data_IF_580447378893
#
_entry.id   IF_580447378893
#
_cell.length_a   1.000
_cell.length_b   1.000
_cell.length_c   1.000
_cell.angle_alpha   90.00
_cell.angle_beta   90.00
_cell.angle_gamma   90.00
#
_symmetry.space_group_name_H-M   'P 1'
#
loop_
_entity.id
_entity.type
_entity.pdbx_description
1 polymer ?
#
# COMPACT_ATOMS: atom_id res chain seq x y z
N UNK A 1 -20.10 -7.74 -30.32
CA UNK A 1 -19.12 -6.49 -30.51
C UNK A 1 -18.66 -6.67 -31.61
N UNK A 2 -18.69 -5.83 -32.49
CA UNK A 2 -18.37 -5.69 -34.34
C UNK A 2 -16.86 -4.76 -34.50
N UNK A 3 -16.50 -5.49 -35.08
CA UNK A 3 -15.22 -4.87 -35.39
C UNK A 3 -14.66 -3.33 -35.40
N UNK A 4 -13.32 -3.06 -35.02
CA UNK A 4 -12.64 -1.76 -34.98
C UNK A 4 -13.32 -0.60 -35.83
N UNK A 5 -14.75 -0.05 -35.38
CA UNK A 5 -14.74 1.69 -35.97
C UNK A 5 -13.46 2.32 -34.36
N UNK A 6 -12.41 3.02 -35.46
CA UNK A 6 -11.26 3.32 -34.79
C UNK A 6 -11.69 4.16 -33.71
N UNK A 7 -11.63 4.77 -32.57
CA UNK A 7 -12.08 5.45 -31.34
C UNK A 7 -11.44 6.39 -31.82
N UNK A 8 -12.14 7.59 -32.03
CA UNK A 8 -11.78 8.73 -32.09
C UNK A 8 -11.62 9.52 -31.44
N UNK A 9 -11.09 9.32 -30.39
CA UNK A 9 -10.65 9.59 -28.49
C UNK A 9 -9.30 10.01 -28.18
N UNK A 10 -8.95 11.10 -27.60
CA UNK A 10 -7.77 11.21 -26.88
C UNK A 10 -6.74 12.15 -27.97
N UNK A 11 -5.75 11.44 -28.36
CA UNK A 11 -4.50 12.07 -28.88
C UNK A 11 -4.46 11.06 -30.49
N UNK A 12 -4.98 9.89 -30.06
CA UNK A 12 -5.03 9.01 -31.09
C UNK A 12 -5.97 9.61 -32.08
N UNK A 13 -7.39 9.92 -31.71
CA UNK A 13 -8.57 10.62 -32.40
C UNK A 13 -8.13 11.70 -33.19
N UNK A 14 -7.34 12.81 -32.44
CA UNK A 14 -6.52 13.58 -32.51
C UNK A 14 -5.41 13.79 -34.19
N UNK A 15 -4.71 12.18 -34.19
CA UNK A 15 -3.92 12.02 -34.69
C UNK A 15 -4.73 11.66 -36.27
N UNK A 16 -5.48 10.78 -35.97
CA UNK A 16 -6.07 10.29 -37.15
C UNK A 16 -6.94 11.27 -37.67
N UNK A 17 -7.55 12.25 -37.42
CA UNK A 17 -8.07 13.66 -37.93
C UNK A 17 -7.55 14.38 -38.46
N UNK A 18 -6.27 14.53 -37.93
CA UNK A 18 -4.84 15.27 -38.79
C UNK A 18 -4.58 14.62 -39.72
N UNK A 19 -4.43 13.51 -40.11
CA UNK A 19 -4.44 12.65 -41.68
C UNK A 19 -5.11 13.23 -42.07
N UNK A 20 -6.25 12.45 -42.00
CA UNK A 20 -7.68 12.98 -42.66
C UNK A 20 -7.97 13.97 -43.25
N UNK A 21 -7.34 15.61 -42.54
CA UNK A 21 -7.48 16.72 -42.87
C UNK A 21 -6.38 16.93 -43.68
N UNK A 22 -5.01 16.10 -43.59
CA UNK A 22 -3.72 16.12 -44.48
C UNK A 22 -3.56 15.67 -45.67
N UNK A 23 -4.63 14.59 -45.67
CA UNK A 23 -5.28 13.90 -47.13
C UNK A 23 -5.64 13.88 -47.81
N UNK A 24 -6.69 14.91 -47.40
CA UNK A 24 -8.09 15.11 -48.16
C UNK A 24 -7.85 16.44 -49.21
N UNK A 25 -7.82 15.93 -50.67
CA UNK A 25 -7.80 16.78 -51.37
C UNK A 25 -8.82 17.95 -51.64
N UNK A 26 -9.48 17.78 -50.36
CA UNK A 26 -10.63 18.99 -50.51
C UNK A 26 -10.87 19.18 -48.78
N UNK A 27 -10.23 19.77 -48.25
CA UNK A 27 -10.60 20.13 -46.43
C UNK A 27 -12.06 19.58 -46.21
N UNK A 28 -12.58 21.10 -46.98
CA UNK A 28 -13.72 21.35 -46.16
C UNK A 28 -14.93 20.66 -46.81
N UNK A 29 -14.91 19.80 -47.54
CA UNK A 29 -16.02 18.30 -47.58
C UNK A 29 -15.80 16.98 -46.84
N UNK A 30 -13.77 17.23 -46.52
CA UNK A 30 -13.68 15.90 -45.13
C UNK A 30 -14.24 16.23 -43.52
N UNK A 31 -14.09 17.88 -43.48
CA UNK A 31 -14.91 18.44 -42.04
C UNK A 31 -16.68 17.91 -42.22
N UNK A 32 -17.09 18.32 -43.20
CA UNK A 32 -18.46 18.22 -43.16
C UNK A 32 -18.84 16.34 -43.12
N UNK A 33 -18.16 15.47 -43.76
CA UNK A 33 -18.22 14.16 -43.86
C UNK A 33 -18.07 13.66 -42.42
N UNK A 34 -16.78 14.14 -41.75
CA UNK A 34 -16.22 14.35 -40.22
C UNK A 34 -17.17 14.33 -39.26
N UNK A 35 -17.96 15.56 -39.42
CA UNK A 35 -18.75 15.62 -38.38
C UNK A 35 -20.64 15.59 -38.50
N UNK A 36 -20.66 14.70 -39.95
CA UNK A 36 -21.63 13.99 -39.85
C UNK A 36 -21.68 12.61 -39.38
N UNK A 37 -20.17 12.42 -39.56
CA UNK A 37 -19.89 10.98 -39.13
C UNK A 37 -20.34 10.52 -37.60
N UNK A 38 -19.17 11.66 -37.06
CA UNK A 38 -19.02 11.60 -35.63
C UNK A 38 -19.70 12.89 -34.73
N UNK A 39 -20.21 13.43 -35.43
CA UNK A 39 -21.06 14.70 -34.59
C UNK A 39 -22.59 14.22 -33.71
N UNK A 40 -23.12 15.18 -33.17
CA UNK A 40 -24.12 14.71 -32.11
C UNK A 40 -25.47 14.08 -33.21
N UNK A 41 -26.12 12.86 -33.06
CA UNK A 41 -26.65 12.45 -34.13
C UNK A 41 -28.40 12.81 -34.19
N UNK A 42 -28.72 13.47 -33.08
CA UNK A 42 -30.03 13.92 -32.52
C UNK A 42 -30.65 14.98 -33.47
N UNK A 43 -31.41 14.90 -34.10
CA UNK A 43 -32.36 16.10 -35.04
C UNK A 43 -32.77 17.27 -34.52
N UNK A 44 -32.90 17.11 -33.09
CA UNK A 44 -33.22 18.57 -32.12
C UNK A 44 -32.15 19.15 -32.33
N UNK A 45 -30.87 18.24 -31.60
CA UNK A 45 -29.57 18.81 -31.74
C UNK A 45 -29.02 19.76 -32.81
N UNK A 46 -29.30 19.53 -34.11
CA UNK A 46 -29.01 19.99 -35.23
C UNK A 46 -29.16 21.42 -35.70
N UNK A 47 -30.61 21.77 -35.02
CA UNK A 47 -31.03 22.95 -35.36
C UNK A 47 -30.73 23.92 -33.98
N UNK A 48 -30.71 23.12 -33.12
CA UNK A 48 -29.68 24.24 -31.90
C UNK A 48 -28.75 24.33 -32.20
N UNK A 49 -27.66 23.81 -32.56
CA UNK A 49 -26.37 23.71 -33.38
C UNK A 49 -26.09 24.99 -34.01
N UNK A 50 -27.23 25.08 -34.98
CA UNK A 50 -27.34 25.95 -36.42
C UNK A 50 -27.26 27.16 -35.77
N UNK A 51 -28.26 27.39 -34.94
CA UNK A 51 -28.60 28.96 -34.40
C UNK A 51 -27.73 29.30 -33.70
N UNK A 52 -26.87 28.46 -33.07
CA UNK A 52 -25.91 28.94 -31.61
C UNK A 52 -24.62 29.13 -33.07
N UNK A 53 -24.47 28.53 -33.94
CA UNK A 53 -23.56 29.34 -34.99
C UNK A 53 -23.68 30.34 -35.65
N UNK A 54 -25.21 30.66 -36.09
CA UNK A 54 -25.47 32.09 -36.25
C UNK A 54 -25.67 33.15 -35.08
N UNK A 55 -25.66 32.70 -33.65
CA UNK A 55 -25.27 33.56 -32.91
C UNK A 55 -23.58 33.96 -32.73
N UNK A 56 -22.84 33.38 -33.62
CA UNK A 56 -21.67 33.23 -33.42
C UNK A 56 -20.85 32.32 -32.23
N UNK A 57 -21.59 31.52 -32.15
CA UNK A 57 -20.81 30.44 -30.88
C UNK A 57 -19.99 29.62 -31.39
N UNK A 58 -18.62 29.33 -30.92
CA UNK A 58 -17.97 28.16 -31.43
C UNK A 58 -18.42 26.90 -31.42
N UNK A 59 -18.40 25.64 -32.24
CA UNK A 59 -18.36 24.43 -32.03
C UNK A 59 -18.00 23.66 -30.98
N UNK A 60 -16.48 24.12 -30.71
CA UNK A 60 -16.00 23.67 -29.53
C UNK A 60 -16.25 24.23 -28.35
N UNK A 61 -16.33 25.26 -28.30
CA UNK A 61 -17.04 25.92 -26.52
C UNK A 61 -18.68 25.26 -26.52
N UNK A 62 -19.28 24.82 -27.63
CA UNK A 62 -20.60 24.64 -27.32
C UNK A 62 -20.81 22.63 -26.65
N UNK A 63 -19.70 22.20 -27.51
CA UNK A 63 -19.19 20.61 -27.52
C UNK A 63 -18.75 20.59 -25.76
N UNK A 64 -17.88 21.34 -25.85
CA UNK A 64 -17.64 21.54 -24.25
C UNK A 64 -18.03 21.69 -23.24
N UNK A 65 -19.24 22.69 -23.33
CA UNK A 65 -20.22 23.84 -22.38
C UNK A 65 -20.77 21.85 -22.10
N UNK A 66 -21.79 21.42 -23.18
CA UNK A 66 -22.52 20.20 -23.39
C UNK A 66 -21.67 18.93 -22.42
N UNK A 67 -20.94 18.80 -22.54
CA UNK A 67 -20.46 17.72 -21.93
C UNK A 67 -20.01 17.60 -20.69
N UNK A 68 -19.11 19.35 -19.89
CA UNK A 68 -19.55 19.57 -18.52
C UNK A 68 -21.25 19.67 -18.06
N UNK A 69 -21.74 20.10 -18.86
CA UNK A 69 -23.17 19.60 -18.58
C UNK A 69 -23.40 18.43 -18.28
N UNK A 70 -23.32 17.71 -19.12
CA UNK A 70 -23.93 15.85 -19.09
C UNK A 70 -22.81 15.18 -17.97
N UNK A 71 -21.88 15.29 -17.92
CA UNK A 71 -21.00 15.25 -16.51
C UNK A 71 -21.31 15.47 -15.42
N UNK A 72 -21.66 16.50 -15.34
CA UNK A 72 -21.79 16.98 -13.63
C UNK A 72 -23.31 16.35 -13.36
N UNK A 73 -24.39 16.23 -14.35
CA UNK A 73 -25.69 15.54 -14.25
C UNK A 73 -25.66 13.86 -13.77
N UNK A 74 -24.41 13.72 -14.63
CA UNK A 74 -23.88 12.00 -14.33
C UNK A 74 -23.90 11.74 -12.79
N UNK A 75 -22.58 12.57 -12.42
CA UNK A 75 -22.27 13.24 -10.87
C UNK A 75 -23.46 12.92 -10.13
N UNK A 76 -24.03 14.17 -10.43
CA UNK A 76 -25.26 14.66 -9.61
C UNK A 76 -26.44 13.24 -9.34
N UNK A 77 -26.38 12.56 -10.18
CA UNK A 77 -27.18 11.03 -10.17
C UNK A 77 -26.63 10.31 -9.42
N UNK A 78 -25.35 9.79 -9.45
CA UNK A 78 -24.09 8.97 -8.71
C UNK A 78 -24.65 9.44 -7.39
N UNK A 79 -24.24 10.52 -6.84
CA UNK A 79 -24.03 11.08 -5.55
C UNK A 79 -25.32 11.00 -5.29
N UNK A 80 -26.35 10.52 -5.81
CA UNK A 80 -27.70 10.71 -5.12
C UNK A 80 -28.26 9.35 -4.32
N UNK A 81 -27.14 8.20 -4.62
CA UNK A 81 -27.43 6.98 -3.68
C UNK A 81 -28.26 6.36 -4.43
N UNK A 82 -29.33 6.84 -5.13
CA UNK A 82 -30.52 6.17 -5.73
C UNK A 82 -30.10 4.83 -7.23
N UNK A 83 -29.21 4.91 -7.34
CA UNK A 83 -28.71 3.76 -8.42
C UNK A 83 -28.31 2.74 -7.67
N UNK A 84 -28.87 1.41 -7.58
CA UNK A 84 -27.96 0.37 -7.17
C UNK A 84 -26.47 -0.44 -7.26
N UNK A 85 -26.04 -0.67 -7.04
CA UNK A 85 -24.43 -1.48 -6.81
C UNK A 85 -24.70 -2.52 -8.85
N UNK A 86 -25.77 -3.05 -8.88
CA UNK A 86 -25.55 -3.58 -10.16
C UNK A 86 -25.39 -2.60 -11.71
N UNK A 87 -26.19 -1.10 -11.17
CA UNK A 87 -25.93 -0.58 -12.34
C UNK A 87 -24.88 0.38 -12.14
N UNK A 88 -23.91 0.68 -10.99
CA UNK A 88 -23.31 1.47 -10.73
C UNK A 88 -21.94 0.95 -11.50
N UNK A 89 -22.21 -1.48 -11.47
CA UNK A 89 -20.97 -2.00 -11.72
C UNK A 89 -21.07 -2.14 -13.14
N UNK A 90 -22.56 -1.79 -13.98
CA UNK A 90 -22.63 -1.30 -15.54
C UNK A 90 -21.75 -0.33 -15.57
N UNK A 91 -22.24 0.89 -15.08
CA UNK A 91 -21.55 2.08 -15.60
C UNK A 91 -20.44 2.05 -15.46
N UNK A 92 -19.81 1.32 -14.18
CA UNK A 92 -18.30 1.65 -14.44
C UNK A 92 -17.36 1.00 -15.01
N UNK A 93 -18.02 -0.71 -15.82
CA UNK A 93 -17.39 -1.07 -16.95
C UNK A 93 -17.44 0.04 -18.27
N UNK A 94 -18.31 1.01 -18.85
CA UNK A 94 -18.51 1.40 -19.42
C UNK A 94 -17.48 2.58 -19.53
N UNK A 95 -17.41 3.33 -18.05
CA UNK A 95 -16.70 4.47 -17.71
C UNK A 95 -15.21 4.36 -17.19
N UNK A 96 -15.15 3.37 -16.99
CA UNK A 96 -13.26 2.76 -16.64
C UNK A 96 -12.36 2.92 -17.65
N UNK A 97 -13.28 2.51 -19.33
CA UNK A 97 -11.72 3.17 -19.85
C UNK A 97 -11.09 4.50 -20.49
N UNK A 98 -12.35 5.70 -20.01
CA UNK A 98 -11.98 6.56 -19.91
C UNK A 98 -11.43 7.46 -19.06
N UNK A 99 -10.79 6.92 -17.95
CA UNK A 99 -10.65 7.31 -16.41
C UNK A 99 -8.81 7.84 -16.65
N UNK A 100 -8.11 7.65 -17.98
CA UNK A 100 -6.78 9.20 -18.46
C UNK A 100 -7.56 10.30 -18.93
N UNK A 101 -8.57 10.32 -19.60
CA UNK A 101 -9.64 11.01 -20.37
C UNK A 101 -10.10 12.45 -18.73
N UNK A 102 -8.90 13.38 -18.49
CA UNK A 102 -8.97 14.30 -17.84
C UNK A 102 -10.71 14.99 -17.82
N UNK A 103 -11.46 15.12 -18.80
CA UNK A 103 -12.83 15.20 -18.75
C UNK A 103 -13.88 14.72 -18.26
N UNK A 104 -13.58 13.17 -18.41
CA UNK A 104 -14.49 12.13 -17.84
C UNK A 104 -14.09 11.41 -16.63
N UNK A 105 -12.80 11.70 -16.30
CA UNK A 105 -11.77 10.87 -15.03
C UNK A 105 -12.87 10.69 -14.01
N UNK A 106 -13.45 12.09 -13.56
CA UNK A 106 -14.48 12.26 -12.70
C UNK A 106 -15.30 11.09 -12.33
N UNK A 107 -15.79 10.30 -13.56
CA UNK A 107 -17.03 9.84 -13.84
C UNK A 107 -16.55 8.39 -13.15
N UNK A 108 -15.67 7.73 -13.67
CA UNK A 108 -15.39 6.49 -12.71
C UNK A 108 -14.90 6.43 -11.22
N UNK A 109 -14.22 7.52 -10.95
CA UNK A 109 -13.66 7.49 -9.38
C UNK A 109 -15.18 7.63 -8.71
N UNK A 110 -16.23 8.72 -9.20
CA UNK A 110 -17.45 8.85 -8.14
C UNK A 110 -18.14 7.72 -8.32
N UNK A 111 -17.71 6.94 -9.42
CA UNK A 111 -18.51 5.44 -9.22
C UNK A 111 -17.64 4.27 -8.27
N UNK A 112 -16.55 4.49 -8.40
CA UNK A 112 -15.74 3.63 -7.40
C UNK A 112 -15.78 4.41 -5.89
N UNK A 113 -16.09 5.17 -5.61
CA UNK A 113 -16.43 5.58 -4.49
C UNK A 113 -17.54 5.62 -3.92
N UNK A 114 -18.51 5.42 -5.01
CA UNK A 114 -20.00 5.37 -4.17
C UNK A 114 -20.63 3.84 -4.26
N UNK A 115 -19.50 2.74 -5.12
CA UNK A 115 -20.15 1.10 -5.14
C UNK A 115 -19.55 0.65 -3.62
N UNK A 116 -20.82 0.27 -3.19
CA UNK A 116 -20.44 -0.66 -1.98
C UNK A 116 -19.14 -2.02 -1.61
N UNK A 117 -19.01 -2.17 -2.62
CA UNK A 117 -17.58 -3.26 -3.37
C UNK A 117 -17.67 -2.66 -4.44
N UNK A 118 -15.88 -3.47 -5.12
CA UNK A 118 -15.05 -2.88 -6.25
C UNK A 118 -14.52 -4.21 -6.70
N UNK A 119 -15.12 -4.61 -7.98
CA UNK A 119 -14.22 -6.15 -8.39
C UNK A 119 -12.81 -5.77 -8.88
N UNK A 120 -12.12 -6.86 -7.66
CA UNK A 120 -10.53 -6.72 -7.71
C UNK A 120 -9.79 -6.15 -9.11
N UNK A 121 -10.38 -6.87 -9.88
CA UNK A 121 -9.58 -6.80 -11.35
C UNK A 121 -9.32 -4.90 -11.59
N UNK A 122 -10.76 -4.38 -11.13
CA UNK A 122 -10.69 -2.81 -11.59
C UNK A 122 -9.75 -2.21 -10.54
N UNK A 123 -9.32 -2.70 -9.36
CA UNK A 123 -8.20 -2.46 -8.47
C UNK A 123 -7.14 -2.42 -9.00
N UNK A 124 -6.61 -3.58 -9.30
CA UNK A 124 -5.57 -4.34 -9.98
C UNK A 124 -4.85 -3.56 -10.91
N UNK A 125 -6.11 -2.80 -12.13
CA UNK A 125 -5.72 -1.87 -13.13
C UNK A 125 -5.37 -0.47 -13.12
N UNK A 126 -5.93 0.00 -11.85
CA UNK A 126 -5.48 1.18 -10.88
C UNK A 126 -4.25 1.25 -10.55
N UNK A 127 -3.59 0.06 -10.15
CA UNK A 127 -2.59 0.27 -9.30
C UNK A 127 -1.14 -0.51 -10.79
N UNK A 128 -1.73 -0.50 -12.09
CA UNK A 128 -0.58 -0.61 -13.00
C UNK A 128 0.10 1.36 -13.35
N UNK A 129 1.19 0.65 -14.27
CA UNK A 129 1.96 1.65 -13.57
C UNK A 129 1.87 3.01 -14.52
N UNK A 130 1.02 2.97 -15.52
CA UNK A 130 0.40 4.16 -15.99
C UNK A 130 -0.60 5.00 -15.42
N UNK A 131 -1.74 4.02 -14.21
CA UNK A 131 -2.46 4.77 -13.60
C UNK A 131 -1.55 5.31 -12.08
N UNK A 132 -0.40 5.23 -11.88
CA UNK A 132 0.16 5.44 -10.46
C UNK A 132 -0.01 6.91 -10.28
N UNK A 133 -0.23 7.55 -10.97
CA UNK A 133 -0.41 9.53 -10.83
C UNK A 133 -2.03 9.65 -10.55
N UNK A 134 -2.51 8.75 -11.01
CA UNK A 134 -3.76 8.92 -10.51
C UNK A 134 -3.98 8.44 -8.90
N UNK A 135 -3.44 7.35 -8.81
CA UNK A 135 -3.22 6.92 -7.37
C UNK A 135 -3.55 8.37 -5.81
N UNK A 136 -2.90 9.28 -6.45
CA UNK A 136 -2.50 10.13 -5.03
C UNK A 136 -4.26 10.95 -5.35
N UNK A 137 -4.73 11.04 -6.20
CA UNK A 137 -5.98 11.69 -6.34
C UNK A 137 -7.24 11.13 -5.72
N UNK A 138 -7.18 9.85 -5.94
CA UNK A 138 -7.67 8.72 -5.59
C UNK A 138 -8.82 9.36 -4.06
N UNK A 139 -10.03 9.12 -4.08
CA UNK A 139 -10.88 9.29 -2.82
C UNK A 139 -10.37 8.51 -2.09
N UNK A 140 -10.22 8.53 -0.21
CA UNK A 140 -9.61 7.91 0.60
C UNK A 140 -10.27 6.39 0.80
N UNK A 141 -11.84 6.44 0.23
CA UNK A 141 -12.41 5.41 0.71
C UNK A 141 -11.84 4.43 -0.47
N UNK A 142 -11.84 4.62 -1.74
CA UNK A 142 -11.11 4.16 -2.90
C UNK A 142 -9.53 3.34 -2.35
N UNK A 143 -8.66 4.51 -2.34
CA UNK A 143 -7.18 4.37 -1.69
C UNK A 143 -7.27 2.68 -0.56
N UNK A 144 -8.22 2.85 0.71
CA UNK A 144 -8.38 2.10 1.34
C UNK A 144 -8.60 0.53 0.69
N UNK A 145 -9.63 0.46 -0.61
CA UNK A 145 -10.02 -1.01 -0.64
C UNK A 145 -9.01 -1.38 -1.85
N UNK A 146 -7.70 -0.47 -2.33
CA UNK A 146 -6.58 -0.65 -3.23
C UNK A 146 -5.53 -1.43 -1.68
N UNK A 147 -5.37 -0.23 -1.39
CA UNK A 147 -4.79 -1.05 -0.29
C UNK A 147 -4.72 -2.11 0.13
N UNK A 148 -6.15 -2.77 0.63
CA UNK A 148 -6.50 -4.20 1.21
C UNK A 148 -5.97 -4.99 0.10
N UNK A 149 -6.46 -5.13 -0.69
CA UNK A 149 -5.32 -5.93 -1.97
C UNK A 149 -4.03 -5.52 -3.09
N UNK A 150 -3.37 -4.35 -2.52
CA UNK A 150 -2.66 -4.03 -2.91
C UNK A 150 -1.15 -3.77 -1.39
N UNK A 151 -0.68 -4.71 -0.72
CA UNK A 151 0.17 -3.70 0.85
C UNK A 151 1.05 -3.21 -0.09
N UNK A 152 1.96 -3.41 -1.16
CA UNK A 152 2.82 -2.49 -1.48
C UNK A 152 2.59 -0.91 -1.57
N UNK A 153 1.44 -0.69 -2.24
CA UNK A 153 0.49 1.05 -2.00
C UNK A 153 0.28 1.00 -0.74
N UNK A 154 0.15 0.42 -0.18
CA UNK A 154 -0.13 0.87 1.39
C UNK A 154 1.10 0.88 2.08
N UNK A 155 2.19 0.11 2.35
CA UNK A 155 3.30 0.26 2.34
C UNK A 155 3.87 1.29 1.86
N UNK A 156 3.97 2.24 0.93
CA UNK A 156 4.54 3.44 0.54
C UNK A 156 4.13 5.10 1.27
N UNK A 157 2.74 4.74 1.41
CA UNK A 157 2.00 5.61 2.34
C UNK A 157 2.14 5.31 4.01
N UNK A 158 2.65 3.99 4.29
CA UNK A 158 2.70 3.92 5.53
C UNK A 158 4.24 4.20 5.98
N UNK A 159 5.20 4.20 4.86
CA UNK A 159 6.54 4.52 5.14
C UNK A 159 6.65 6.14 5.63
N UNK A 160 6.21 7.02 4.29
CA UNK A 160 5.94 8.44 4.27
C UNK A 160 5.55 8.81 5.51
N UNK A 161 4.44 8.25 6.31
CA UNK A 161 3.86 8.60 7.16
C UNK A 161 5.22 8.64 8.57
N UNK A 162 5.63 7.27 8.72
CA UNK A 162 6.37 6.69 9.33
C UNK A 162 7.61 7.57 9.21
N UNK A 163 7.75 8.37 8.34
CA UNK A 163 8.87 9.00 8.08
C UNK A 163 8.49 10.51 8.47
N UNK A 164 7.40 10.97 8.55
CA UNK A 164 7.07 12.27 9.22
C UNK A 164 7.00 11.95 10.27
N UNK A 165 6.51 11.01 10.90
CA UNK A 165 6.25 10.92 12.67
C UNK A 165 7.70 11.25 13.24
N UNK A 166 8.43 10.69 12.72
CA UNK A 166 10.29 9.98 12.86
C UNK A 166 10.46 11.67 12.97
N UNK A 167 10.72 12.27 11.99
CA UNK A 167 11.09 13.48 11.74
C UNK A 167 10.49 14.67 12.70
N UNK A 168 9.08 15.09 12.87
CA UNK A 168 8.65 15.68 14.14
C UNK A 168 8.75 15.41 15.10
N UNK A 169 8.50 13.83 15.61
CA UNK A 169 9.48 13.75 17.25
C UNK A 169 10.68 14.04 17.42
N UNK A 170 11.94 14.09 16.44
CA UNK A 170 12.99 14.63 16.42
C UNK A 170 13.40 15.92 16.51
N UNK A 171 12.59 16.45 15.69
CA UNK A 171 12.25 18.26 15.81
C UNK A 171 11.96 18.77 17.08
N UNK A 172 10.70 17.94 17.55
CA UNK A 172 10.74 18.48 19.16
C UNK A 172 11.91 17.92 20.46
N UNK A 173 12.45 16.80 19.89
CA UNK A 173 13.21 16.85 20.78
C UNK A 173 14.66 17.79 20.93
N UNK A 174 15.14 18.38 19.61
CA UNK A 174 16.00 19.10 19.13
C UNK A 174 15.53 20.40 19.54
N UNK A 175 14.63 20.84 19.19
CA UNK A 175 14.04 22.86 19.27
C UNK A 175 14.19 22.66 20.82
N UNK A 176 14.25 21.11 22.01
CA UNK A 176 14.52 22.01 23.51
C UNK A 176 15.08 22.93 23.79
N UNK A 177 14.86 24.38 23.10
CA UNK A 177 15.44 25.59 23.40
C UNK A 177 14.50 26.30 24.30
N UNK A 178 14.62 26.82 26.07
CA UNK A 178 14.17 27.56 26.95
C UNK A 178 12.30 27.37 26.89
N UNK A 179 12.04 26.85 25.89
CA UNK A 179 10.39 26.49 25.84
C UNK A 179 9.27 25.16 26.18
N UNK A 180 9.53 24.68 27.27
CA UNK A 180 8.73 23.41 27.65
C UNK A 180 7.73 22.91 26.62
N UNK A 181 8.18 21.96 25.66
CA UNK A 181 7.47 21.30 24.76
C UNK A 181 6.14 20.13 25.50
N UNK A 182 4.80 19.96 25.40
CA UNK A 182 3.98 18.75 25.94
C UNK A 182 4.72 17.66 25.60
N UNK A 183 5.85 17.39 25.55
CA UNK A 183 6.52 16.15 24.92
C UNK A 183 7.52 15.47 25.64
N UNK A 184 7.96 16.90 26.04
CA UNK A 184 8.79 16.43 27.95
C UNK A 184 8.18 15.65 28.83
N UNK A 185 8.25 14.50 29.00
CA UNK A 185 7.81 13.43 29.94
C UNK A 185 7.99 13.97 31.40
N UNK A 186 8.48 14.81 31.95
CA UNK A 186 8.93 15.45 32.97
C UNK A 186 9.40 17.37 33.16
N UNK A 187 9.07 17.71 32.64
CA UNK A 187 10.02 19.40 32.08
C UNK A 187 8.31 19.97 32.70
N UNK A 188 8.67 20.81 34.19
CA UNK A 188 8.08 21.57 34.43
C UNK A 188 8.05 22.71 33.57
N UNK A 189 6.95 23.11 33.27
CA UNK A 189 6.79 24.44 32.72
C UNK A 189 6.82 25.34 33.49
N UNK A 190 7.53 26.35 33.31
CA UNK A 190 7.78 27.41 33.99
C UNK A 190 6.87 28.48 34.02
N UNK A 191 5.70 27.70 33.05
CA UNK A 191 4.36 28.74 32.63
C UNK A 191 3.04 27.84 33.58
N UNK A 192 2.14 29.09 34.29
CA UNK A 192 0.80 28.59 34.63
C UNK A 192 -0.08 27.46 33.86
N UNK A 193 0.19 26.85 32.89
CA UNK A 193 -0.65 26.03 31.52
C UNK A 193 0.24 24.40 32.13
N UNK A 194 -0.77 23.77 32.57
CA UNK A 194 -0.55 22.28 32.86
C UNK A 194 -0.28 21.79 31.20
N UNK A 195 0.65 20.62 31.27
CA UNK A 195 1.09 20.15 29.91
C UNK A 195 -0.28 19.50 29.21
N UNK A 196 -0.71 19.11 27.86
CA UNK A 196 -1.79 18.35 27.51
C UNK A 196 -1.83 17.39 27.87
N UNK A 197 -3.22 16.99 27.97
CA UNK A 197 -2.96 15.47 28.20
C UNK A 197 -2.57 14.48 26.98
N UNK A 198 -2.27 13.34 27.60
CA UNK A 198 -2.12 12.34 26.38
C UNK A 198 -2.89 12.56 25.57
N UNK A 199 -4.54 12.51 25.47
CA UNK A 199 -5.38 12.02 24.95
C UNK A 199 -5.07 13.52 23.89
N UNK A 200 -5.00 14.51 24.50
CA UNK A 200 -5.32 15.92 23.66
C UNK A 200 -4.07 15.74 22.74
N UNK A 201 -3.08 15.14 23.10
CA UNK A 201 -1.27 15.15 21.85
C UNK A 201 -2.03 14.54 20.98
N UNK A 202 -2.67 13.19 21.31
CA UNK A 202 -3.33 12.23 20.13
C UNK A 202 -4.12 12.82 19.30
N UNK A 203 -5.23 13.97 19.71
CA UNK A 203 -6.04 14.24 19.02
C UNK A 203 -5.63 15.48 17.95
N UNK A 204 -4.67 16.19 18.47
CA UNK A 204 -4.01 17.38 17.67
C UNK A 204 -2.96 16.81 16.87
N UNK A 205 -2.53 15.84 16.86
CA UNK A 205 -1.04 15.22 16.32
C UNK A 205 -1.81 15.13 14.46
N UNK A 206 -0.80 16.11 13.52
CA UNK A 206 -1.62 15.44 12.31
C UNK A 206 -0.96 14.55 11.45
N UNK A 207 0.07 13.58 11.89
CA UNK A 207 0.35 12.84 11.18
C UNK A 207 -0.20 11.30 12.35
N UNK A 208 -0.94 11.49 13.54
CA UNK A 208 -1.49 10.34 13.87
C UNK A 208 -3.23 10.49 13.85
N UNK A 209 -3.45 12.12 12.93
CA UNK A 209 -4.67 12.14 12.29
C UNK A 209 -4.62 11.27 11.12
N UNK A 210 -3.71 11.78 9.93
CA UNK A 210 -3.31 11.43 9.03
C UNK A 210 -3.25 9.83 8.71
N UNK A 211 -2.72 9.38 9.82
CA UNK A 211 -2.83 7.64 9.77
C UNK A 211 -3.91 6.96 10.26
N UNK A 212 -4.51 7.66 11.48
CA UNK A 212 -5.83 6.68 11.57
C UNK A 212 -7.09 7.43 10.49
N UNK A 213 -6.95 8.45 9.74
CA UNK A 213 -7.86 8.08 8.42
C UNK A 213 -7.44 7.28 7.55
N UNK A 214 -6.10 7.03 7.44
CA UNK A 214 -5.47 5.83 5.99
C UNK A 214 -6.39 4.63 6.60
N UNK A 215 -6.18 4.26 7.56
CA UNK A 215 -6.77 2.81 8.63
C UNK A 215 -8.46 2.86 8.13
N UNK A 216 -9.27 4.37 8.71
CA UNK A 216 -10.55 4.15 9.11
C UNK A 216 -10.95 2.64 9.92
N UNK A 217 -12.19 2.32 9.19
CA UNK A 217 -12.46 1.20 11.01
C UNK A 217 -12.23 -0.39 10.22
N UNK A 218 -11.37 -0.16 9.05
CA UNK A 218 -10.74 -1.96 8.38
C UNK A 218 -9.97 -2.61 9.70
N UNK A 219 -9.69 -3.47 9.74
CA UNK A 219 -9.19 -4.68 10.99
C UNK A 219 -7.65 -5.00 10.17
N UNK A 220 -8.58 -5.09 8.54
CA UNK A 220 -7.35 -5.63 7.54
C UNK A 220 -6.49 -4.70 7.73
N UNK A 221 -6.56 -3.39 6.98
CA UNK A 221 -5.47 -2.84 6.97
C UNK A 221 -4.73 -2.01 8.53
N UNK A 222 -5.90 -2.07 10.02
CA UNK A 222 -4.80 -1.55 11.29
C UNK A 222 -3.70 -2.46 11.10
N UNK A 223 -4.33 -4.33 10.88
CA UNK A 223 -3.46 -5.54 11.00
C UNK A 223 -1.62 -5.49 10.23
N UNK A 224 -2.44 -5.23 9.16
CA UNK A 224 -0.96 -4.60 7.98
C UNK A 224 -0.30 -3.57 8.27
N UNK A 225 -0.97 -2.63 8.64
CA UNK A 225 0.31 -1.46 9.04
C UNK A 225 0.93 -1.60 10.67
N UNK A 226 0.07 -2.48 11.42
CA UNK A 226 0.91 -3.07 12.72
C UNK A 226 2.05 -3.78 12.65
N UNK A 227 1.77 -4.76 11.43
CA UNK A 227 2.97 -5.76 11.06
C UNK A 227 3.87 -5.31 10.36
N UNK A 228 3.86 -4.05 9.48
CA UNK A 228 4.86 -2.76 8.48
C UNK A 228 5.16 -2.48 9.67
N UNK A 229 4.95 -1.70 11.01
CA UNK A 229 5.48 -1.13 11.57
C UNK A 229 6.63 -2.58 12.42
N UNK A 230 6.23 -3.58 13.07
CA UNK A 230 6.86 -4.11 13.39
C UNK A 230 8.06 -4.62 12.35
N UNK A 231 7.61 -4.38 11.26
CA UNK A 231 8.92 -4.79 9.59
C UNK A 231 10.10 -4.01 10.28
N UNK A 232 9.82 -2.46 10.33
CA UNK A 232 10.19 -1.68 10.16
C UNK A 232 11.25 -1.34 11.41
N UNK A 233 10.41 -1.40 12.89
CA UNK A 233 11.47 -1.83 14.07
C UNK A 233 12.45 -2.82 13.81
N UNK A 234 11.56 -3.96 13.47
CA UNK A 234 12.55 -5.39 13.51
C UNK A 234 14.24 -5.29 12.08
N UNK A 235 14.19 -4.56 10.71
CA UNK A 235 14.66 -3.81 9.83
C UNK A 235 15.69 -3.03 10.42
N UNK A 236 15.29 -2.16 11.68
CA UNK A 236 16.05 -1.18 12.17
C UNK A 236 16.28 0.22 10.92
N UNK A 237 15.77 -0.25 9.97
CA UNK A 237 15.92 0.80 8.69
C UNK A 237 14.70 2.28 8.44
N UNK A 238 15.38 3.33 8.59
CA UNK A 238 14.06 4.08 8.90
C UNK A 238 13.94 4.42 7.28
N UNK A 239 12.17 4.54 6.71
CA UNK A 239 11.93 4.77 5.89
C UNK A 239 12.30 6.18 5.25
N UNK A 240 12.93 6.21 4.15
CA UNK A 240 13.41 7.43 3.44
C UNK A 240 14.81 7.87 3.59
N UNK A 241 15.34 7.28 4.50
CA UNK A 241 17.22 7.35 4.99
C UNK A 241 18.17 6.45 4.51
N UNK A 242 19.24 6.71 4.26
CA UNK A 242 20.16 5.63 3.26
C UNK A 242 20.51 4.71 5.06
N UNK A 243 20.42 4.19 4.75
CA UNK A 243 21.15 2.52 5.50
C UNK A 243 22.43 2.71 6.06
N UNK A 244 23.12 3.46 5.42
CA UNK A 244 24.79 3.69 5.56
C UNK A 244 24.77 4.55 6.63
N UNK A 245 23.73 5.96 6.81
CA UNK A 245 24.23 6.81 7.80
C UNK A 245 23.32 6.45 8.70
N UNK A 246 22.62 5.25 9.51
CA UNK A 246 21.99 4.96 10.65
C UNK A 246 22.59 5.08 11.74
N UNK A 247 22.94 5.13 12.47
CA UNK A 247 23.47 5.07 13.82
C UNK A 247 23.13 3.74 14.57
N UNK A 248 24.10 3.26 15.52
CA UNK A 248 23.21 1.85 16.48
C UNK A 248 22.45 2.91 17.13
N UNK A 249 23.17 3.81 17.61
CA UNK A 249 22.06 5.02 18.49
C UNK A 249 20.68 5.64 17.94
N UNK A 250 20.29 5.59 16.62
CA UNK A 250 19.50 5.90 15.73
C UNK A 250 18.06 4.98 16.38
N UNK A 251 18.85 3.56 16.15
CA UNK A 251 18.21 2.48 16.29
C UNK A 251 16.98 2.55 17.70
N UNK A 252 17.50 3.10 18.68
CA UNK A 252 17.61 2.59 19.57
C UNK A 252 16.04 3.88 20.57
N UNK A 253 16.47 4.62 19.52
CA UNK A 253 15.15 6.08 19.30
C UNK A 253 14.06 5.61 18.46
N UNK A 254 14.25 4.96 17.35
CA UNK A 254 13.50 4.06 16.15
C UNK A 254 12.72 3.36 17.08
N UNK A 255 13.09 2.57 17.91
CA UNK A 255 12.27 1.35 18.27
C UNK A 255 11.01 2.22 19.00
N UNK A 256 11.49 2.94 19.88
CA UNK A 256 10.88 3.75 20.45
C UNK A 256 10.14 4.33 20.08
N UNK A 257 10.11 5.30 19.10
CA UNK A 257 9.59 6.10 18.11
C UNK A 257 8.29 5.00 17.54
N UNK A 258 8.61 4.34 16.85
CA UNK A 258 7.43 2.97 16.43
C UNK A 258 6.94 2.35 17.50
N UNK A 259 7.16 1.96 18.64
CA UNK A 259 6.30 1.65 20.03
C UNK A 259 5.28 2.37 20.36
N UNK A 260 5.69 3.91 20.27
CA UNK A 260 5.22 5.24 20.35
C UNK A 260 4.05 5.16 19.82
N UNK A 261 4.24 5.70 18.28
CA UNK A 261 3.60 5.70 17.37
C UNK A 261 2.04 4.33 17.25
N UNK A 262 2.47 3.33 17.20
CA UNK A 262 1.77 1.84 17.62
C UNK A 262 0.96 2.23 18.44
N UNK A 263 0.81 2.56 20.10
CA UNK A 263 0.85 2.59 21.03
C UNK A 263 -0.46 3.42 21.36
N UNK A 264 -0.11 4.91 20.03
CA UNK A 264 -0.96 6.32 20.03
C UNK A 264 -2.07 5.67 18.90
N UNK A 265 -1.91 4.97 18.13
CA UNK A 265 -2.64 4.66 17.01
C UNK A 265 -3.64 3.81 17.29
N UNK A 266 -3.23 2.99 18.15
CA UNK A 266 -3.90 1.74 18.82
C UNK A 266 -5.02 2.41 19.88
N UNK A 267 -4.43 3.52 20.62
CA UNK A 267 -5.52 4.44 21.62
C UNK A 267 -6.45 5.24 20.77
N UNK A 268 -6.04 5.75 19.67
CA UNK A 268 -7.21 6.96 19.02
C UNK A 268 -8.35 5.72 18.35
N UNK A 269 -7.53 4.73 17.73
CA UNK A 269 -8.78 3.78 17.06
C UNK A 269 -9.63 3.03 17.75
N UNK A 270 -9.31 3.08 19.09
CA UNK A 270 -10.27 2.46 20.41
C UNK A 270 -11.50 2.73 20.16
N UNK A 271 -11.62 4.39 20.46
CA UNK A 271 -12.49 5.19 20.45
C UNK A 271 -13.41 4.98 18.81
N UNK A 272 -12.80 4.38 17.95
CA UNK A 272 -13.80 4.70 16.69
C UNK A 272 -14.15 3.35 16.11
N UNK A 273 -13.34 2.10 16.60
CA UNK A 273 -14.21 1.25 16.42
C UNK A 273 -13.46 -0.28 17.17
N UNK A 274 -14.84 -0.53 17.95
CA UNK A 274 -15.15 -1.52 18.84
C UNK A 274 -14.19 -3.44 18.44
N UNK A 275 -14.65 -3.36 17.18
CA UNK A 275 -14.24 -4.66 16.91
C UNK A 275 -12.26 -5.01 17.26
N UNK A 276 -11.51 -3.46 16.78
CA UNK A 276 -9.83 -3.63 16.48
C UNK A 276 -9.73 -3.87 17.74
N UNK A 277 -9.94 -3.55 19.01
CA UNK A 277 -9.72 -3.67 20.21
C UNK A 277 -9.28 -5.63 20.07
N UNK A 278 -9.87 -6.24 19.78
CA UNK A 278 -10.05 -7.71 20.20
C UNK A 278 -8.60 -8.47 18.54
N UNK A 279 -8.72 -7.87 17.70
CA UNK A 279 -7.74 -8.10 17.07
C UNK A 279 -6.16 -8.17 17.46
N UNK A 280 -6.21 -6.93 17.78
CA UNK A 280 -4.77 -6.83 18.49
C UNK A 280 -4.00 -7.47 19.66
N UNK A 281 -3.35 -8.45 19.36
CA UNK A 281 -2.77 -9.38 20.93
C UNK A 281 -2.52 -8.64 21.79
N UNK A 282 -1.63 -7.14 21.63
CA UNK A 282 -1.41 -6.30 22.63
C UNK A 282 -2.56 -5.22 22.93
N UNK A 283 -4.03 -5.29 23.06
CA UNK A 283 -4.71 -4.38 23.72
C UNK A 283 -4.32 -4.48 24.32
N UNK A 284 -5.17 -5.08 25.60
CA UNK A 284 -4.77 -5.10 26.46
C UNK A 284 -3.79 -4.67 27.40
N UNK A 285 -2.82 -4.99 26.97
CA UNK A 285 -1.39 -3.83 27.45
C UNK A 285 -1.27 -2.56 26.92
N UNK A 286 -1.44 -2.17 26.14
CA UNK A 286 -2.08 -0.61 25.55
C UNK A 286 -3.01 -0.41 26.33
N UNK A 287 -3.65 -0.43 26.97
CA UNK A 287 -5.35 0.12 27.49
C UNK A 287 -4.59 0.06 28.97
N UNK A 288 -3.89 -0.76 29.34
CA UNK A 288 -3.35 -0.86 30.77
C UNK A 288 -2.42 0.20 31.27
N UNK A 289 -1.40 0.98 30.16
CA UNK A 289 -0.66 1.35 30.40
C UNK A 289 -1.11 2.71 30.39
N UNK A 290 -1.95 2.91 28.87
CA UNK A 290 -2.53 4.17 28.98
C UNK A 290 -3.37 4.82 30.05
N UNK A 291 -4.29 3.75 30.82
CA UNK A 291 -4.90 3.85 32.40
C UNK A 291 -3.71 4.24 33.34
N UNK A 292 -2.69 3.82 33.97
CA UNK A 292 -1.79 3.55 34.24
C UNK A 292 -1.26 5.31 34.33
N UNK A 293 -0.83 6.19 32.86
CA UNK A 293 -0.37 7.35 32.77
C UNK A 293 -1.73 8.37 33.19
N UNK A 294 -2.80 7.98 32.65
CA UNK A 294 -4.04 8.61 33.21
C UNK A 294 -4.35 9.08 34.91
N UNK A 295 -4.05 7.77 35.58
CA UNK A 295 -4.40 7.81 36.93
C UNK A 295 -3.12 7.97 37.32
N UNK A 296 -1.55 8.52 37.00
CA UNK A 296 -0.34 8.03 37.77
C UNK A 296 -0.29 7.01 38.57
N UNK A 297 -0.91 6.27 38.19
CA UNK A 297 -0.81 4.97 38.92
C UNK A 297 -1.32 3.81 38.29
N UNK A 298 -0.76 2.82 39.10
CA UNK A 298 -1.69 1.29 38.63
C UNK A 298 -2.15 0.65 39.67
N UNK A 299 -3.65 -0.12 39.41
CA UNK A 299 -3.41 -1.31 40.64
C UNK A 299 -2.93 -2.65 40.61
N UNK A 300 -2.91 -3.41 41.52
CA UNK A 300 -1.94 -4.59 41.71
C UNK A 300 -2.87 -5.30 40.39
N UNK A 301 -4.47 -5.62 40.03
CA UNK A 301 -4.56 -6.45 39.26
C UNK A 301 -3.81 -6.17 38.09
N UNK A 302 -4.11 -4.78 37.57
CA UNK A 302 -3.70 -4.52 36.27
C UNK A 302 -2.10 -4.56 36.34
N UNK A 303 -1.12 -4.67 37.27
CA UNK A 303 -0.05 -4.94 37.31
C UNK A 303 0.35 -6.63 37.04
N UNK A 304 -0.93 -7.29 37.62
CA UNK A 304 -1.17 -8.90 37.73
C UNK A 304 -0.80 -8.97 35.87
N UNK A 305 -2.13 -8.19 35.11
CA UNK A 305 -2.25 -9.00 34.29
C UNK A 305 -1.10 -8.15 33.24
N UNK A 306 -0.57 -7.16 33.49
CA UNK A 306 0.87 -6.60 32.24
C UNK A 306 1.43 -7.58 32.70
N UNK A 307 1.79 -8.43 33.53
CA UNK A 307 2.93 -9.53 34.05
C UNK A 307 2.44 -10.72 33.50
N UNK A 308 0.95 -10.97 32.90
CA UNK A 308 0.77 -12.20 32.49
C UNK A 308 0.58 -11.80 30.88
N UNK A 309 0.95 -10.68 30.38
CA UNK A 309 0.83 -10.70 29.00
C UNK A 309 2.62 -10.73 28.78
N UNK A 310 3.64 -9.62 29.26
CA UNK A 310 4.97 -10.15 29.46
C UNK A 310 5.46 -11.70 29.41
N UNK A 311 5.01 -12.04 30.41
CA UNK A 311 5.35 -13.82 30.57
C UNK A 311 4.80 -14.54 29.34
N UNK A 312 3.63 -13.92 28.04
CA UNK A 312 3.05 -14.63 27.20
C UNK A 312 4.08 -14.32 26.43
N UNK A 313 4.72 -13.27 25.89
CA UNK A 313 5.24 -12.34 25.31
C UNK A 313 7.08 -13.05 25.59
N UNK A 314 7.75 -13.42 26.49
CA UNK A 314 8.51 -13.70 27.14
C UNK A 314 8.67 -15.46 26.55
N UNK A 315 7.70 -15.92 26.83
CA UNK A 315 7.61 -17.46 26.91
C UNK A 315 7.57 -17.55 25.06
N UNK A 316 7.10 -16.96 24.49
CA UNK A 316 7.09 -16.80 22.73
C UNK A 316 8.91 -16.44 22.61
N UNK A 317 9.50 -16.08 22.89
CA UNK A 317 10.72 -15.23 22.90
C UNK A 317 11.78 -16.22 23.57
N UNK A 318 11.59 -17.15 24.32
CA UNK A 318 12.16 -17.79 25.11
C UNK A 318 12.80 -18.92 24.49
N UNK A 319 13.82 -19.30 24.24
CA UNK A 319 14.24 -20.67 24.10
C UNK A 319 13.79 -21.67 25.17
N UNK A 320 13.10 -22.97 24.65
CA UNK A 320 12.64 -23.48 25.89
C UNK A 320 13.73 -24.17 26.53
N UNK A 321 13.16 -25.05 27.69
CA UNK A 321 14.43 -25.63 28.53
C UNK A 321 14.35 -27.09 28.69
N UNK A 322 16.02 -27.73 27.95
CA UNK A 322 15.89 -28.84 28.24
C UNK A 322 15.48 -29.58 29.87
N UNK A 323 15.39 -31.28 29.15
CA UNK A 323 15.38 -31.82 30.64
C UNK A 323 15.98 -31.81 32.38
N UNK A 324 17.49 -31.16 31.20
CA UNK A 324 18.76 -30.46 32.50
C UNK A 324 18.68 -29.38 32.69
N UNK A 325 17.62 -28.36 32.30
CA UNK A 325 17.44 -27.36 32.99
C UNK A 325 18.12 -26.02 32.84
N UNK A 326 18.53 -26.59 31.45
CA UNK A 326 19.96 -25.29 30.22
C UNK A 326 19.19 -24.75 29.46
N UNK A 327 19.28 -23.63 29.24
CA UNK A 327 18.78 -22.83 28.26
C UNK A 327 18.91 -23.55 26.51
N UNK A 328 17.89 -24.06 26.13
CA UNK A 328 18.68 -24.51 25.35
C UNK A 328 17.80 -23.89 24.48
N UNK A 329 18.40 -23.34 23.24
CA UNK A 329 18.20 -22.61 21.95
C UNK A 329 17.31 -23.58 21.01
N UNK A 330 16.21 -23.00 20.26
CA UNK A 330 15.06 -23.76 19.56
C UNK A 330 16.25 -24.81 18.48
N UNK A 331 16.06 -26.07 18.59
CA UNK A 331 16.64 -26.86 18.02
C UNK A 331 16.91 -25.59 16.20
N UNK A 332 18.08 -25.72 15.78
CA UNK A 332 18.03 -25.03 14.41
C UNK A 332 17.54 -25.84 13.12
N UNK A 333 16.62 -25.04 12.50
CA UNK A 333 15.95 -25.73 12.02
C UNK A 333 17.28 -26.97 10.83
N UNK A 334 16.77 -28.71 10.67
CA UNK A 334 17.61 -29.38 10.27
C UNK A 334 18.13 -28.75 8.68
N UNK A 335 19.76 -29.18 8.50
CA UNK A 335 20.36 -28.63 6.96
C UNK A 335 19.42 -29.38 6.04
N UNK A 336 19.10 -30.67 6.40
CA UNK A 336 18.36 -31.50 5.34
C UNK A 336 17.02 -31.25 5.04
N UNK A 337 16.65 -30.52 5.73
CA UNK A 337 14.63 -29.57 5.39
C UNK A 337 15.18 -28.34 4.64
N UNK A 338 16.33 -27.67 4.84
CA UNK A 338 16.15 -26.33 4.28
C UNK A 338 17.08 -27.09 2.87
N UNK A 339 18.05 -27.71 2.42
CA UNK A 339 18.21 -28.31 1.57
C UNK A 339 17.45 -28.93 0.42
N UNK A 340 16.50 -29.49 1.01
CA UNK A 340 15.00 -30.05 0.35
C UNK A 340 14.20 -29.34 -0.17
N UNK A 341 14.06 -28.17 0.37
CA UNK A 341 13.51 -27.04 0.10
C UNK A 341 14.17 -26.06 -1.04
N UNK A 342 15.20 -26.07 -1.26
CA UNK A 342 16.25 -25.63 -2.14
C UNK A 342 16.24 -26.50 -3.25
N UNK A 343 15.91 -28.01 -2.91
CA UNK A 343 16.34 -29.05 -4.53
C UNK A 343 15.10 -28.49 -5.08
N UNK A 344 13.50 -28.87 -4.06
CA UNK A 344 12.33 -28.68 -4.70
C UNK A 344 11.94 -26.97 -5.60
N UNK A 345 12.52 -26.24 -5.07
CA UNK A 345 12.75 -24.86 -5.95
C UNK A 345 13.57 -24.98 -6.97
N UNK A 346 14.90 -25.42 -6.58
CA UNK A 346 16.34 -25.49 -7.88
C UNK A 346 14.90 -26.62 -9.16
N UNK A 347 14.55 -27.61 -8.61
CA UNK A 347 13.86 -28.60 -9.41
C UNK A 347 12.22 -27.74 -10.12
N UNK A 348 11.61 -27.03 -9.50
CA UNK A 348 10.38 -26.19 -10.30
C UNK A 348 11.16 -25.14 -11.06
N UNK A 349 12.36 -24.11 -10.77
CA UNK A 349 12.75 -23.72 -11.80
C UNK A 349 13.35 -24.35 -12.94
N UNK A 350 12.17 -25.01 -13.99
CA UNK A 350 12.78 -25.52 -14.76
C UNK A 350 13.35 -24.72 -16.03
N UNK A 351 13.49 -23.52 -16.18
CA UNK A 351 14.38 -22.46 -17.41
C UNK A 351 15.52 -22.14 -16.89
N UNK A 352 15.65 -22.44 -15.27
CA UNK A 352 16.97 -22.28 -14.28
C UNK A 352 17.40 -20.76 -14.57
N UNK A 353 15.74 -19.78 -14.43
CA UNK A 353 16.02 -18.32 -14.64
C UNK A 353 16.82 -17.75 -13.08
N UNK A 354 16.82 -18.76 -12.11
CA UNK A 354 16.85 -18.02 -10.45
C UNK A 354 18.33 -19.03 -10.41
N UNK A 355 18.65 -20.11 -10.72
CA UNK A 355 19.57 -21.05 -10.80
C UNK A 355 21.19 -20.19 -9.94
N UNK A 356 21.73 -19.33 -10.65
CA UNK A 356 22.81 -18.64 -10.64
C UNK A 356 22.54 -17.19 -10.37
N UNK A 357 23.96 -16.09 -10.08
CA UNK A 357 23.43 -14.67 -9.56
C UNK A 357 23.35 -14.38 -11.38
N UNK A 358 22.52 -13.19 -11.25
CA UNK A 358 22.47 -12.50 -12.44
C UNK A 358 23.88 -11.58 -12.70
N UNK A 359 24.35 -12.09 -14.13
CA UNK A 359 25.64 -11.25 -14.91
C UNK A 359 25.23 -9.88 -14.83
N UNK A 360 26.75 -9.02 -14.10
CA UNK A 360 26.97 -8.19 -14.26
C UNK A 360 27.01 -6.84 -15.15
N UNK A 361 26.81 -7.89 -16.84
CA UNK A 361 26.41 -7.30 -17.73
C UNK A 361 25.03 -7.29 -18.13
N UNK A 362 24.12 -7.59 -17.34
CA UNK A 362 22.96 -7.33 -17.19
C UNK A 362 22.54 -5.73 -17.00
N UNK A 363 22.09 -4.72 -17.96
CA UNK A 363 22.18 -3.65 -17.66
C UNK A 363 21.12 -2.89 -16.91
N UNK A 364 21.37 -2.24 -16.14
CA UNK A 364 21.21 -1.65 -14.75
C UNK A 364 20.61 -2.48 -13.50
N UNK A 365 21.17 -3.77 -13.82
CA UNK A 365 20.41 -4.38 -12.87
C UNK A 365 21.28 -4.22 -11.63
N UNK A 366 22.39 -4.28 -11.37
CA UNK A 366 22.94 -4.11 -9.76
C UNK A 366 22.89 -2.47 -9.19
N UNK A 367 22.22 -1.35 -10.34
CA UNK A 367 21.91 -0.18 -9.43
C UNK A 367 20.50 -0.20 -9.23
N UNK A 368 19.44 -1.26 -9.28
CA UNK A 368 18.25 -1.36 -8.93
C UNK A 368 18.14 -2.22 -8.01
N UNK A 369 19.39 -2.95 -7.79
CA UNK A 369 19.14 -4.03 -6.80
C UNK A 369 20.64 -4.03 -6.47
N UNK A 370 19.73 -3.74 -4.53
CA UNK A 370 21.01 -3.91 -3.71
C UNK A 370 21.40 -5.06 -3.26
N UNK A 371 20.63 -5.96 -3.28
CA UNK A 371 20.54 -6.78 -2.34
C UNK A 371 20.40 -8.44 -2.92
N UNK A 372 21.58 -8.45 -4.59
CA UNK A 372 21.23 -9.62 -5.41
C UNK A 372 20.95 -11.21 -4.55
N UNK A 373 20.39 -12.08 -5.10
CA UNK A 373 20.53 -13.58 -4.37
C UNK A 373 19.59 -14.50 -5.53
N UNK A 374 20.07 -15.55 -5.72
CA UNK A 374 19.70 -16.63 -6.28
C UNK A 374 19.52 -18.13 -5.56
N UNK A 375 19.89 -19.04 -6.36
CA UNK A 375 18.94 -20.58 -5.67
C UNK A 375 20.57 -21.10 -5.14
N UNK A 376 21.52 -20.98 -5.57
CA UNK A 376 22.72 -20.98 -5.84
C UNK A 376 23.55 -20.43 -4.74
N UNK A 377 23.44 -19.42 -4.19
CA UNK A 377 24.23 -18.62 -2.83
C UNK A 377 22.74 -19.04 -1.69
N UNK A 378 21.68 -19.23 -2.43
CA UNK A 378 20.87 -19.91 -1.26
C UNK A 378 21.31 -21.32 -0.64
N UNK A 379 21.60 -22.12 -1.48
CA UNK A 379 22.37 -22.74 -1.36
C UNK A 379 23.40 -23.16 -0.59
N UNK A 380 24.03 -22.07 -1.00
CA UNK A 380 25.81 -22.05 0.23
C UNK A 380 25.18 -21.70 1.26
N UNK A 381 24.41 -20.69 1.28
CA UNK A 381 24.18 -20.13 2.77
C UNK A 381 23.52 -21.41 3.84
N UNK A 382 22.46 -22.42 3.25
CA UNK A 382 22.08 -23.17 3.72
C UNK A 382 23.22 -24.39 4.06
N UNK A 383 24.10 -24.92 3.24
CA UNK A 383 25.62 -25.48 3.33
C UNK A 383 26.22 -25.04 4.40
N UNK A 384 26.41 -23.41 4.47
CA UNK A 384 27.06 -22.85 5.22
C UNK A 384 26.69 -22.74 6.74
N UNK A 385 25.74 -23.13 6.74
CA UNK A 385 24.58 -23.25 8.49
C UNK A 385 23.97 -21.29 8.61
N UNK A 386 23.83 -20.75 7.81
CA UNK A 386 23.61 -19.33 8.00
C UNK A 386 22.20 -19.22 8.73
N UNK A 387 21.13 -20.37 8.30
CA UNK A 387 19.85 -20.08 8.52
C UNK A 387 19.36 -20.88 9.51
N UNK A 388 19.26 -20.05 11.33
CA UNK A 388 18.61 -20.83 12.34
C UNK A 388 17.72 -20.73 12.49
N UNK A 389 16.40 -20.55 11.90
CA UNK A 389 15.03 -20.53 11.79
C UNK A 389 14.41 -20.59 10.33
N UNK A 390 13.28 -20.86 9.81
CA UNK A 390 12.18 -20.81 8.93
C UNK A 390 12.11 -19.41 8.10
N UNK A 391 11.83 -18.42 8.98
CA UNK A 391 12.07 -16.80 8.98
C UNK A 391 13.10 -15.96 8.33
N UNK A 392 14.51 -16.63 8.45
CA UNK A 392 15.62 -15.75 7.77
C UNK A 392 16.04 -16.78 6.88
N UNK A 393 15.42 -18.14 6.50
CA UNK A 393 15.75 -18.67 5.30
C UNK A 393 14.63 -18.57 4.24
N UNK A 394 13.28 -18.31 4.34
CA UNK A 394 12.28 -17.55 3.50
C UNK A 394 12.68 -16.10 3.23
N UNK A 395 13.47 -15.22 4.01
CA UNK A 395 13.79 -13.88 3.57
C UNK A 395 14.72 -13.70 2.65
N UNK A 396 15.78 -14.87 2.77
CA UNK A 396 16.67 -14.93 1.38
C UNK A 396 16.30 -15.43 0.56
N UNK A 397 14.81 -16.75 0.33
CA UNK A 397 13.93 -17.18 -0.25
C UNK A 397 13.44 -16.50 -1.36
N UNK A 398 12.85 -15.63 -0.49
CA UNK A 398 11.58 -14.30 -1.28
C UNK A 398 12.43 -13.31 -1.78
N UNK A 399 13.73 -13.36 -1.25
CA UNK A 399 14.18 -11.77 -2.20
C UNK A 399 14.99 -12.46 -3.29
N UNK A 400 14.98 -13.57 -3.65
CA UNK A 400 15.08 -14.27 -5.29
C UNK A 400 13.81 -13.35 -6.07
N UNK A 401 13.02 -14.27 -5.59
CA UNK A 401 11.38 -13.43 -6.44
C UNK A 401 11.29 -12.19 -6.40
N UNK A 402 11.44 -11.45 -5.22
CA UNK A 402 11.08 -10.09 -5.22
C UNK A 402 11.92 -9.31 -6.17
N UNK A 403 13.34 -9.68 -6.17
CA UNK A 403 14.10 -8.81 -6.92
C UNK A 403 13.82 -8.54 -8.43
N UNK A 404 13.49 -9.95 -8.60
CA UNK A 404 13.24 -10.25 -10.13
C UNK A 404 11.70 -9.47 -10.26
N UNK A 405 10.93 -9.77 -9.83
CA UNK A 405 9.71 -8.61 -9.83
C UNK A 405 9.40 -7.10 -10.12
N UNK A 406 11.32 -6.71 -9.29
CA UNK A 406 11.30 -5.51 -9.00
C UNK A 406 12.24 -4.85 -10.36
N UNK A 407 12.76 -5.51 -11.03
CA UNK A 407 13.65 -5.56 -11.89
C UNK A 407 12.67 -5.71 -13.09
N UNK A 408 12.08 -6.87 -13.42
CA UNK A 408 11.36 -7.64 -15.11
C UNK A 408 10.03 -6.98 -14.46
N UNK A 409 9.47 -6.01 -15.92
CA UNK A 409 7.62 -6.05 -15.76
C UNK A 409 6.94 -7.28 -15.96
N UNK A 410 6.01 -6.75 -15.67
CA UNK A 410 5.02 -8.18 -15.20
C UNK A 410 4.49 -9.16 -16.31
N UNK A 411 4.60 -8.12 -17.12
CA UNK A 411 4.08 -9.10 -18.66
C UNK A 411 5.34 -10.06 -19.43
N UNK A 412 6.41 -9.80 -18.57
CA UNK A 412 7.67 -10.84 -18.91
C UNK A 412 8.11 -12.19 -18.51
N UNK A 413 8.60 -13.32 -18.69
CA UNK A 413 8.52 -14.89 -18.26
C UNK A 413 9.31 -14.55 -16.95
N UNK A 414 9.68 -13.65 -16.98
CA UNK A 414 10.56 -13.92 -15.71
C UNK A 414 10.05 -13.42 -14.26
N UNK A 415 8.98 -12.18 -14.59
CA UNK A 415 8.13 -11.56 -13.18
C UNK A 415 7.19 -13.23 -13.54
N UNK A 416 6.23 -13.29 -14.44
CA UNK A 416 5.38 -14.65 -14.33
C UNK A 416 6.02 -15.80 -13.95
N UNK A 417 7.36 -16.13 -13.45
CA UNK A 417 8.06 -17.46 -13.17
C UNK A 417 8.67 -16.92 -11.85
N UNK A 418 8.57 -16.10 -11.34
CA UNK A 418 8.76 -15.32 -9.76
C UNK A 418 7.48 -15.26 -8.97
N UNK A 419 6.79 -14.88 -9.54
CA UNK A 419 5.65 -14.72 -9.10
C UNK A 419 4.70 -16.14 -8.74
N UNK A 420 4.69 -16.94 -9.98
CA UNK A 420 4.64 -18.67 -9.34
C UNK A 420 5.35 -19.13 -8.12
N UNK A 421 6.36 -19.30 -8.52
CA UNK A 421 7.47 -19.80 -7.52
C UNK A 421 7.50 -19.44 -6.06
N UNK A 422 7.24 -17.92 -5.97
CA UNK A 422 7.21 -17.48 -4.61
C UNK A 422 5.76 -17.97 -3.65
N UNK A 423 4.61 -17.81 -4.37
CA UNK A 423 3.66 -18.71 -4.28
C UNK A 423 3.75 -20.01 -3.93
N UNK A 424 4.55 -20.84 -4.95
CA UNK A 424 4.53 -22.37 -4.58
C UNK A 424 5.38 -22.61 -3.58
N UNK A 425 6.19 -21.98 -3.49
CA UNK A 425 7.53 -22.11 -2.07
C UNK A 425 7.19 -21.47 -0.94
N UNK A 426 6.21 -20.56 -0.77
CA UNK A 426 5.41 -20.63 0.26
C UNK A 426 4.89 -21.30 1.23
N UNK A 427 3.94 -22.46 0.03
CA UNK A 427 3.57 -23.61 0.50
C UNK A 427 4.23 -24.61 0.68
N UNK A 428 4.97 -24.71 0.48
CA UNK A 428 6.41 -25.60 0.86
C UNK A 428 6.80 -25.72 1.99
N UNK A 429 7.29 -23.86 2.14
CA UNK A 429 7.84 -23.64 3.59
C UNK A 429 6.65 -24.10 4.43
N UNK A 430 5.63 -22.88 4.73
CA UNK A 430 4.46 -23.73 5.68
C UNK A 430 3.95 -25.60 5.70
N UNK A 431 4.24 -26.55 4.70
CA UNK A 431 4.11 -27.63 5.19
C UNK A 431 5.50 -27.98 6.12
N UNK A 432 6.51 -27.64 5.56
CA UNK A 432 8.26 -27.69 6.31
C UNK A 432 7.82 -27.32 7.90
N UNK A 433 7.43 -26.04 7.93
CA UNK A 433 7.26 -25.82 9.42
C UNK A 433 5.88 -26.11 10.49
N UNK A 434 5.21 -26.48 9.59
CA UNK A 434 3.95 -27.35 10.09
C UNK A 434 4.31 -29.15 10.59
N UNK A 435 5.45 -29.14 9.64
CA UNK A 435 5.90 -30.73 9.94
C UNK A 435 7.18 -30.42 11.30
N UNK A 436 8.13 -29.56 11.19
CA UNK A 436 9.19 -29.35 12.18
C UNK A 436 8.27 -28.85 13.47
N UNK A 437 6.78 -28.56 13.64
CA UNK A 437 6.48 -28.15 14.91
C UNK A 437 5.62 -29.63 15.49
N UNK A 438 5.39 -30.78 14.79
CA UNK A 438 5.25 -32.00 14.99
C UNK A 438 6.30 -32.75 15.87
N UNK A 439 7.34 -32.87 15.61
CA UNK A 439 8.32 -33.22 15.72
C UNK A 439 8.90 -32.74 16.87
#
# INVERSE_FOLDING_TARGET
>A
MAADDPTMLGSSGGAMLQDILRTASQPEEAIVSFQKQYGLKEETTSASLQLLDLLGCRRSETHSKLLEAMVAALLKRIHSKKMDDAQLQKLLELTFPYLEMRELRAIPIAVLATQSSTPASFLQELCDHDNRALLEHLPLLVKRRIWAIAPHELRVEVDKIVAAYIQHKRALLLHASDDPTPFDLHVSTGGHHPPPSPEDRRKHDPVLATFTDMIGDSAELYIQCIDMLRTIAASGAVPGTDPSTTNAKDYVYLASFIGTLRNDVANLQRDHATPLGRTDPLHKFIWILDHAVKRRGMERSHVTELLLVVRKLRLRDLPRKDDDGNMALPPPVPKETLLKLVDQLAKADSRRIFADPVPDDVEGYHDVITHPMDISTLRLHVQNLKYRTFDAFAADMRLIFTNCMTYNQDTTIYHKEAKRLDKLSTVWLDKAIAAAAQT
#
